data_IF_085961781739
#
_entry.id   IF_085961781739
#
_cell.length_a   1.000
_cell.length_b   1.000
_cell.length_c   1.000
_cell.angle_alpha   90.00
_cell.angle_beta   90.00
_cell.angle_gamma   90.00
#
_symmetry.space_group_name_H-M   'P 1'
#
loop_
_entity.id
_entity.type
_entity.pdbx_description
1 polymer ?
#
# COMPACT_ATOMS: atom_id res chain seq x y z
N UNK A 1 50.25 -4.07 0.14
CA UNK A 1 50.06 -4.15 2.41
C UNK A 1 49.20 -3.24 2.50
N UNK A 2 47.70 -4.37 2.56
CA UNK A 2 46.36 -3.78 2.54
C UNK A 2 46.54 -3.64 4.06
N UNK A 3 46.58 -2.29 4.87
CA UNK A 3 45.98 -1.67 6.46
C UNK A 3 44.69 -2.18 6.46
N UNK A 4 44.21 -3.30 6.98
CA UNK A 4 42.89 -3.89 7.57
C UNK A 4 42.87 -2.55 8.95
N UNK A 5 42.18 -2.02 8.60
CA UNK A 5 41.48 -0.97 9.37
C UNK A 5 40.84 -1.58 10.52
N UNK A 6 40.82 -2.05 11.45
CA UNK A 6 39.96 -2.16 12.01
C UNK A 6 38.75 -1.19 12.90
N UNK A 7 37.73 -1.32 12.67
CA UNK A 7 36.41 -0.03 12.58
C UNK A 7 36.16 0.02 14.36
N UNK A 8 36.03 0.46 14.96
CA UNK A 8 35.41 0.46 16.24
C UNK A 8 34.29 -0.03 16.29
N UNK A 9 33.77 -1.20 16.65
CA UNK A 9 31.93 -1.59 16.96
C UNK A 9 30.55 -0.91 16.85
N UNK A 10 31.02 0.11 17.38
CA UNK A 10 30.41 0.89 17.55
C UNK A 10 29.70 1.32 16.03
N UNK A 11 31.02 1.77 14.71
CA UNK A 11 30.80 2.11 13.78
C UNK A 11 30.03 0.93 12.79
N UNK A 12 29.49 -0.45 13.57
CA UNK A 12 29.01 -1.38 13.30
C UNK A 12 27.74 -1.33 13.41
N UNK A 13 27.42 -0.75 14.76
CA UNK A 13 26.51 -0.51 14.75
C UNK A 13 25.30 0.50 15.12
N UNK A 14 26.02 1.68 14.47
CA UNK A 14 25.38 2.73 13.71
C UNK A 14 24.97 2.44 12.31
N UNK A 15 25.96 1.56 11.64
CA UNK A 15 25.63 1.19 10.13
C UNK A 15 24.44 0.17 10.19
N UNK A 16 24.12 -0.80 10.79
CA UNK A 16 23.50 -1.68 10.95
C UNK A 16 21.77 -0.76 11.58
N UNK A 17 22.11 0.28 12.42
CA UNK A 17 20.78 0.98 12.76
C UNK A 17 20.14 1.57 11.58
N UNK A 18 21.18 2.07 10.94
CA UNK A 18 20.81 3.11 9.94
C UNK A 18 20.43 2.20 8.71
N UNK A 19 20.74 1.18 8.07
CA UNK A 19 20.23 0.28 7.38
C UNK A 19 18.79 -0.51 7.87
N UNK A 20 18.45 -0.68 9.09
CA UNK A 20 17.17 -1.07 9.72
C UNK A 20 16.36 -0.11 9.78
N UNK A 21 16.60 1.05 9.93
CA UNK A 21 15.54 2.73 9.59
C UNK A 21 15.49 2.89 8.36
N UNK A 22 16.56 2.61 7.56
CA UNK A 22 16.00 2.37 6.38
C UNK A 22 15.17 1.85 5.53
N UNK A 23 14.76 0.13 5.43
CA UNK A 23 14.39 -0.72 5.47
C UNK A 23 12.82 -0.11 5.97
N UNK A 24 12.83 0.03 7.63
CA UNK A 24 11.55 0.18 7.83
C UNK A 24 10.79 1.19 7.07
N UNK A 25 11.85 2.40 6.90
CA UNK A 25 10.52 3.62 6.69
C UNK A 25 10.18 3.86 5.05
N UNK A 26 11.15 2.63 4.31
CA UNK A 26 11.26 2.30 2.95
C UNK A 26 9.61 1.25 2.67
N UNK A 27 10.06 0.15 3.54
CA UNK A 27 8.51 -0.68 3.85
C UNK A 27 6.78 0.34 3.92
N UNK A 28 7.39 1.36 5.26
CA UNK A 28 5.91 2.02 5.61
C UNK A 28 5.46 2.68 4.30
N UNK A 29 6.65 3.65 3.76
CA UNK A 29 6.00 4.52 2.23
C UNK A 29 5.06 3.44 1.47
N UNK A 30 5.96 2.30 1.12
CA UNK A 30 5.75 1.76 0.02
C UNK A 30 4.36 0.71 0.16
N UNK A 31 3.64 0.74 1.53
CA UNK A 31 2.95 -0.37 2.46
C UNK A 31 1.12 0.34 1.55
N UNK A 32 0.77 -1.16 1.35
CA UNK A 32 -0.64 -1.09 0.31
C UNK A 32 -1.63 -0.65 1.94
N UNK A 33 -2.93 -0.19 2.19
CA UNK A 33 -3.55 0.00 2.96
C UNK A 33 -4.60 -0.52 2.57
N UNK A 34 -5.54 -1.42 3.07
CA UNK A 34 -6.42 -2.13 2.79
C UNK A 34 -7.64 -1.22 3.17
N UNK A 35 -8.69 -0.75 1.88
CA UNK A 35 -9.86 0.02 2.59
C UNK A 35 -11.52 -1.16 2.28
N UNK A 36 -11.45 -1.98 3.88
CA UNK A 36 -12.66 -2.22 3.70
C UNK A 36 -14.17 -1.86 4.33
N UNK A 37 -14.04 -0.44 5.02
CA UNK A 37 -14.84 0.13 5.33
C UNK A 37 -15.12 1.59 5.29
N UNK A 38 -15.87 2.07 5.33
CA UNK A 38 -15.95 3.62 5.50
C UNK A 38 -15.28 4.24 6.29
N UNK A 39 -15.42 3.57 7.43
CA UNK A 39 -14.71 4.04 8.38
C UNK A 39 -12.86 4.38 8.48
N UNK A 40 -12.10 3.19 7.99
CA UNK A 40 -11.25 3.35 6.76
C UNK A 40 -10.77 4.33 5.79
N UNK A 41 -11.85 4.58 5.31
CA UNK A 41 -11.41 5.81 4.35
C UNK A 41 -11.84 7.37 4.80
N UNK A 42 -12.50 7.52 5.77
CA UNK A 42 -12.43 8.67 6.87
C UNK A 42 -10.86 8.61 7.35
N UNK A 43 -10.50 7.44 8.06
CA UNK A 43 -9.09 7.53 9.04
C UNK A 43 -8.01 7.72 8.11
N UNK A 44 -8.20 7.68 6.72
CA UNK A 44 -7.29 7.72 5.55
C UNK A 44 -7.05 9.27 5.29
N UNK A 45 -8.22 10.05 5.18
CA UNK A 45 -8.46 11.23 4.91
C UNK A 45 -7.73 12.12 5.97
N UNK A 46 -8.40 12.19 7.21
CA UNK A 46 -7.60 12.48 8.15
C UNK A 46 -6.21 11.84 8.25
N UNK A 47 -5.42 10.78 8.17
CA UNK A 47 -4.24 10.68 8.04
C UNK A 47 -3.45 11.81 7.63
N UNK A 48 -4.11 11.73 6.52
CA UNK A 48 -3.25 12.27 4.89
C UNK A 48 -3.17 13.55 5.08
N UNK A 49 -4.30 13.61 5.86
CA UNK A 49 -4.64 15.53 5.86
C UNK A 49 -3.45 15.97 7.48
N UNK A 50 -3.51 15.11 7.99
CA UNK A 50 -2.60 15.16 9.88
C UNK A 50 -0.81 15.17 9.23
N UNK A 51 -0.94 14.29 8.36
CA UNK A 51 0.72 13.57 8.04
C UNK A 51 1.33 14.90 6.90
N UNK A 52 2.35 15.02 6.98
CA UNK A 52 2.93 16.02 5.81
C UNK A 52 3.36 15.08 4.81
N UNK A 53 2.50 14.19 4.48
CA UNK A 53 3.40 13.40 3.22
C UNK A 53 2.05 13.66 2.03
N UNK A 54 2.60 14.32 0.90
CA UNK A 54 1.92 14.04 -0.35
C UNK A 54 1.05 15.70 -0.18
N UNK A 55 -0.11 16.04 -1.60
CA UNK A 55 -0.85 16.79 -1.22
C UNK A 55 -1.70 16.21 -0.92
N UNK A 56 -2.09 17.36 0.28
CA UNK A 56 -3.87 16.93 1.08
C UNK A 56 -5.28 16.75 -0.26
N UNK A 57 -5.79 15.89 0.02
CA UNK A 57 -7.16 15.56 -0.69
C UNK A 57 -8.25 17.23 -1.18
N UNK A 58 -8.36 17.13 -2.27
CA UNK A 58 -8.60 18.43 -2.41
C UNK A 58 -10.77 18.06 -1.95
N UNK A 59 -11.19 19.03 -1.63
CA UNK A 59 -13.24 18.51 -1.34
C UNK A 59 -13.48 17.96 -2.42
N UNK A 60 -12.87 18.07 -3.86
CA UNK A 60 -13.51 17.10 -4.37
C UNK A 60 -13.04 16.11 -4.65
N UNK A 61 -12.13 15.62 -4.61
CA UNK A 61 -11.39 14.16 -4.11
C UNK A 61 -11.58 12.94 -3.07
N UNK A 62 -12.16 14.34 -1.74
CA UNK A 62 -12.40 13.44 -0.74
C UNK A 62 -14.09 13.10 -1.07
N UNK A 63 -14.60 13.74 -1.89
CA UNK A 63 -16.28 13.32 -2.10
C UNK A 63 -16.19 12.69 -3.00
N UNK A 64 -15.17 12.14 -4.18
CA UNK A 64 -15.19 11.06 -4.38
C UNK A 64 -14.78 9.26 -4.13
N UNK A 65 -14.09 9.84 -2.69
CA UNK A 65 -13.06 8.84 -2.29
C UNK A 65 -14.11 8.44 -1.56
N UNK A 66 -15.28 9.02 -0.95
CA UNK A 66 -16.68 8.72 0.32
C UNK A 66 -17.32 7.95 -0.83
N UNK A 67 -17.49 8.28 -1.92
CA UNK A 67 -18.51 7.70 -3.26
C UNK A 67 -17.18 6.28 -3.88
N UNK A 68 -16.91 6.09 -3.45
CA UNK A 68 -16.09 4.57 -3.95
C UNK A 68 -17.04 3.45 -3.04
N UNK A 69 -17.05 2.15 -3.26
CA UNK A 69 -17.37 0.64 -3.07
C UNK A 69 -16.44 0.36 -2.62
N UNK A 70 -16.09 0.37 -1.52
CA UNK A 70 -14.60 -0.09 -0.72
C UNK A 70 -15.27 -1.45 0.00
N UNK A 71 -16.33 -1.45 0.42
CA UNK A 71 -16.95 -3.25 0.75
C UNK A 71 -16.00 -4.45 -0.21
N UNK A 72 -15.55 -5.27 0.63
CA UNK A 72 -14.81 -6.41 -0.38
C UNK A 72 -15.89 -7.42 -0.78
N UNK A 73 -15.94 -7.68 -1.59
CA UNK A 73 -17.07 -8.97 -2.16
C UNK A 73 -16.27 -10.09 -2.47
N UNK A 74 -16.89 -11.14 -2.15
CA UNK A 74 -16.40 -11.86 -2.13
C UNK A 74 -17.41 -13.36 -3.10
N UNK A 75 -16.65 -14.07 -4.51
CA UNK A 75 -17.89 -14.37 -5.22
C UNK A 75 -17.19 -16.18 -5.09
N UNK A 76 -17.95 -17.40 -4.65
CA UNK A 76 -17.46 -17.95 -4.46
C UNK A 76 -18.10 -18.88 -5.47
N UNK A 77 -17.69 -19.86 -6.73
CA UNK A 77 -17.91 -20.36 -7.63
C UNK A 77 -17.11 -22.09 -7.64
N UNK A 78 -17.96 -22.92 -8.45
CA UNK A 78 -17.62 -24.78 -7.97
C UNK A 78 -16.03 -24.86 -8.26
N UNK A 79 -15.45 -24.05 -8.95
CA UNK A 79 -13.80 -24.02 -9.59
C UNK A 79 -12.71 -22.77 -9.00
N UNK A 80 -13.59 -21.89 -8.64
CA UNK A 80 -12.54 -20.96 -7.90
C UNK A 80 -13.17 -19.84 -6.49
N UNK A 81 -12.64 -19.21 -6.39
CA UNK A 81 -13.17 -17.95 -5.61
C UNK A 81 -12.41 -16.96 -5.30
N UNK A 82 -13.48 -15.57 -6.13
CA UNK A 82 -12.78 -14.57 -6.47
C UNK A 82 -12.78 -13.41 -5.64
N UNK A 83 -11.81 -12.58 -4.82
CA UNK A 83 -11.69 -11.37 -3.62
C UNK A 83 -11.99 -10.44 -4.88
N UNK A 84 -12.67 -9.29 -4.37
CA UNK A 84 -12.55 -7.53 -4.97
C UNK A 84 -12.59 -7.18 -3.65
N UNK A 85 -11.52 -6.07 -3.57
CA UNK A 85 -11.03 -5.34 -2.41
C UNK A 85 -10.63 -4.06 -3.20
N UNK A 86 -10.67 -2.80 -2.22
CA UNK A 86 -10.08 -1.95 -2.83
C UNK A 86 -9.26 -1.44 -1.62
N UNK A 87 -7.61 -0.86 -2.14
CA UNK A 87 -6.74 -0.64 -1.46
C UNK A 87 -6.25 0.95 -1.51
N UNK A 88 -5.18 1.68 -0.58
CA UNK A 88 -4.77 2.88 -1.33
C UNK A 88 -3.60 3.00 -1.20
N UNK A 89 -2.85 3.38 -2.19
CA UNK A 89 -1.38 3.88 -2.32
C UNK A 89 -0.87 5.00 -2.28
N UNK A 90 -0.03 5.61 -1.36
CA UNK A 90 0.68 6.80 -1.57
C UNK A 90 1.10 7.45 -2.66
N UNK A 91 1.22 6.26 -3.51
CA UNK A 91 1.62 6.66 -5.08
C UNK A 91 0.87 6.55 -6.17
N UNK A 92 -0.25 5.70 -6.03
CA UNK A 92 -1.27 5.48 -7.26
C UNK A 92 -2.75 5.95 -6.81
N UNK A 93 -2.58 6.34 -5.50
CA UNK A 93 -4.04 6.48 -4.52
C UNK A 93 -5.34 5.43 -4.54
N UNK A 94 -6.57 5.26 -5.21
CA UNK A 94 -7.16 4.51 -5.18
C UNK A 94 -7.29 2.85 -6.17
N UNK A 95 -7.39 2.08 -5.67
CA UNK A 95 -6.76 0.64 -6.39
C UNK A 95 -7.92 -0.31 -6.03
N UNK A 96 -8.47 -0.72 -7.36
CA UNK A 96 -8.88 -2.13 -6.81
C UNK A 96 -8.53 -3.18 -7.33
N UNK A 97 -8.51 -4.38 -6.52
CA UNK A 97 -7.80 -5.20 -6.72
C UNK A 97 -8.37 -6.40 -6.63
N UNK A 98 -8.18 -7.03 -7.58
CA UNK A 98 -8.86 -8.67 -8.08
C UNK A 98 -8.40 -9.39 -7.93
N UNK A 99 -8.48 -10.78 -7.27
CA UNK A 99 -7.71 -11.50 -6.64
C UNK A 99 -8.49 -12.96 -6.81
N UNK A 100 -8.07 -14.30 -8.00
CA UNK A 100 -8.73 -15.33 -8.12
C UNK A 100 -8.05 -16.75 -7.61
N UNK A 101 -8.59 -17.18 -6.46
CA UNK A 101 -7.90 -18.41 -5.84
C UNK A 101 -8.81 -19.52 -6.87
N UNK A 102 -7.95 -20.33 -7.75
CA UNK A 102 -8.32 -21.92 -8.14
C UNK A 102 -8.43 -23.06 -6.83
N UNK A 103 -9.75 -23.63 -7.30
CA UNK A 103 -10.00 -24.37 -6.22
C UNK A 103 -9.50 -26.28 -6.62
N UNK A 104 -9.23 -26.17 -8.19
CA UNK A 104 -8.77 -27.63 -8.82
C UNK A 104 -7.21 -27.75 -8.85
N UNK A 105 -6.39 -29.03 -8.31
CA UNK A 105 -5.63 -28.99 -8.20
C UNK A 105 -4.86 -28.78 -9.83
N UNK A 106 -3.68 -27.83 -9.53
CA UNK A 106 -2.84 -27.14 -8.76
C UNK A 106 -3.70 -26.13 -8.08
N UNK A 107 -3.73 -26.31 -7.12
CA UNK A 107 -4.32 -24.92 -6.54
C UNK A 107 -3.17 -23.48 -6.85
N UNK A 108 -3.98 -22.37 -7.34
CA UNK A 108 -3.08 -21.33 -7.86
C UNK A 108 -4.04 -19.80 -7.41
N UNK A 109 -2.93 -18.77 -7.03
CA UNK A 109 -3.42 -17.69 -6.60
C UNK A 109 -3.43 -16.66 -7.95
N UNK A 110 -4.21 -16.06 -8.56
CA UNK A 110 -4.06 -15.40 -9.61
C UNK A 110 -4.44 -14.23 -9.18
N UNK A 111 -3.30 -13.02 -9.30
CA UNK A 111 -3.68 -11.61 -9.54
C UNK A 111 -3.75 -10.85 -10.75
N UNK A 112 -4.96 -10.45 -10.92
CA UNK A 112 -5.45 -9.62 -11.78
C UNK A 112 -4.49 -8.18 -11.60
N UNK A 113 -3.97 -7.42 -13.05
CA UNK A 113 -3.48 -6.09 -12.72
C UNK A 113 -4.42 -5.16 -12.04
N UNK A 114 -4.08 -4.46 -11.61
CA UNK A 114 -4.99 -3.39 -10.25
C UNK A 114 -5.34 -2.24 -11.02
N UNK A 115 -7.33 -1.88 -11.19
CA UNK A 115 -7.67 -0.84 -11.80
C UNK A 115 -7.22 0.50 -10.78
N UNK A 116 -7.11 1.41 -11.51
CA UNK A 116 -7.27 3.22 -10.77
C UNK A 116 -8.19 3.05 -10.55
N UNK A 117 -9.07 3.61 -9.37
CA UNK A 117 -10.24 4.46 -9.07
C UNK A 117 -10.36 5.65 -8.98
N UNK A 118 -9.91 6.07 -8.19
CA UNK A 118 -9.08 7.47 -7.87
C UNK A 118 -8.15 7.68 -7.94
N UNK A 119 -6.91 8.73 -8.92
CA UNK A 119 -5.57 8.94 -8.59
C UNK A 119 -5.36 9.64 -6.92
N UNK A 120 -4.36 9.45 -6.13
CA UNK A 120 -3.27 10.29 -5.43
C UNK A 120 -2.56 11.24 -6.06
N UNK A 121 -2.57 12.61 -5.51
CA UNK A 121 -0.99 13.94 -6.32
C UNK A 121 -0.53 13.92 -5.15
N UNK A 122 0.35 12.61 -5.56
CA UNK A 122 1.42 12.73 -4.36
C UNK A 122 2.98 13.73 -4.62
N UNK A 123 2.46 14.51 -5.32
CA UNK A 123 3.26 15.87 -6.06
C UNK A 123 5.01 15.25 -5.89
N UNK A 124 5.39 14.41 -5.98
CA UNK A 124 6.61 13.28 -6.06
C UNK A 124 7.05 12.79 -7.73
N UNK A 125 7.59 13.86 -8.59
CA UNK A 125 8.06 13.71 -9.91
C UNK A 125 8.94 12.56 -9.95
N UNK A 126 9.11 11.69 -10.59
CA UNK A 126 10.30 10.60 -10.72
C UNK A 126 11.14 11.01 -11.71
#
# INVERSE_FOLDING_TARGET
>A
MLKSGSYPLSFWIISLSSSVIGVVTICWLLTLTPLATRAAVEELIEDIKSKNFGTPFSMREIRSARRLNVEPKVEINPNNVRLRFVTFTKWGGFEEQIVTLSLSEPFEIIYAKPTQLLPYSCNINF
#
